data_IF_924460135286
#
_entry.id   IF_924460135286
#
_cell.length_a   1.000
_cell.length_b   1.000
_cell.length_c   1.000
_cell.angle_alpha   90.00
_cell.angle_beta   90.00
_cell.angle_gamma   90.00
#
_symmetry.space_group_name_H-M   'P 1'
#
loop_
_entity.id
_entity.type
_entity.pdbx_description
1 polymer ?
#
# COMPACT_ATOMS: atom_id res chain seq x y z
N UNK A 1 19.42 4.65 -37.83
CA UNK A 1 19.41 5.06 -39.26
C UNK A 1 17.97 5.26 -39.72
N UNK A 2 17.65 4.91 -40.94
CA UNK A 2 16.26 5.08 -41.44
C UNK A 2 15.28 4.64 -40.34
N UNK A 3 15.68 3.68 -39.54
CA UNK A 3 14.78 3.20 -38.44
C UNK A 3 13.34 3.09 -38.96
N UNK A 4 12.38 3.30 -38.11
CA UNK A 4 10.95 3.22 -38.54
C UNK A 4 10.04 3.37 -37.33
N UNK A 5 10.08 4.51 -36.69
CA UNK A 5 9.21 4.72 -35.50
C UNK A 5 8.57 6.11 -35.58
N UNK A 6 7.98 6.43 -36.70
CA UNK A 6 7.33 7.75 -36.86
C UNK A 6 5.82 7.57 -37.04
N UNK A 7 5.22 6.81 -36.18
CA UNK A 7 3.75 6.56 -36.31
C UNK A 7 3.05 6.93 -34.99
N UNK A 8 1.89 6.37 -34.75
CA UNK A 8 1.16 6.67 -33.49
C UNK A 8 0.78 5.36 -32.80
N UNK A 9 1.75 4.68 -32.26
CA UNK A 9 1.46 3.38 -31.57
C UNK A 9 1.98 3.44 -30.13
N UNK A 10 1.29 2.83 -29.21
CA UNK A 10 1.76 2.85 -27.79
C UNK A 10 1.41 1.52 -27.12
N UNK A 11 2.36 0.94 -26.43
CA UNK A 11 2.08 -0.35 -25.74
C UNK A 11 2.79 -0.37 -24.39
N UNK A 12 2.26 -1.11 -23.44
CA UNK A 12 2.90 -1.17 -22.10
C UNK A 12 4.11 -2.10 -22.16
N UNK A 13 4.05 -3.10 -23.01
CA UNK A 13 5.17 -4.08 -23.16
C UNK A 13 6.02 -4.17 -21.89
N UNK A 14 5.38 -4.19 -20.75
CA UNK A 14 6.15 -4.27 -19.46
C UNK A 14 5.81 -5.57 -18.73
N UNK A 15 5.61 -6.63 -19.46
CA UNK A 15 5.26 -7.92 -18.80
C UNK A 15 6.48 -8.43 -18.02
N UNK A 16 7.62 -7.84 -18.24
CA UNK A 16 8.84 -8.28 -17.50
C UNK A 16 9.07 -7.37 -16.28
N UNK A 17 8.82 -6.11 -16.43
CA UNK A 17 9.03 -5.16 -15.30
C UNK A 17 8.00 -5.39 -14.19
N UNK A 18 6.75 -5.18 -14.46
CA UNK A 18 5.72 -5.40 -13.41
C UNK A 18 5.72 -6.87 -12.99
N UNK A 19 5.84 -7.77 -13.92
CA UNK A 19 5.85 -9.21 -13.55
C UNK A 19 7.11 -9.50 -12.73
N UNK A 20 8.07 -8.61 -12.77
CA UNK A 20 9.32 -8.84 -11.99
C UNK A 20 9.04 -8.59 -10.51
N UNK A 21 8.67 -7.38 -10.16
CA UNK A 21 8.40 -7.06 -8.74
C UNK A 21 7.43 -8.09 -8.14
N UNK A 22 6.41 -8.47 -8.86
CA UNK A 22 5.45 -9.47 -8.30
C UNK A 22 6.13 -10.83 -8.20
N UNK A 23 7.07 -11.12 -9.05
CA UNK A 23 7.77 -12.44 -8.98
C UNK A 23 8.90 -12.37 -7.96
N UNK A 24 9.25 -11.19 -7.52
CA UNK A 24 10.34 -11.06 -6.52
C UNK A 24 9.74 -10.98 -5.11
N UNK A 25 8.46 -10.72 -5.02
CA UNK A 25 7.82 -10.64 -3.67
C UNK A 25 8.33 -11.76 -2.78
N UNK A 26 8.44 -12.96 -3.31
CA UNK A 26 8.93 -14.10 -2.49
C UNK A 26 8.21 -14.11 -1.14
N UNK A 27 7.16 -14.89 -1.03
CA UNK A 27 6.42 -14.94 0.27
C UNK A 27 6.81 -16.21 1.04
N UNK A 28 6.18 -16.43 2.17
CA UNK A 28 6.51 -17.64 2.97
C UNK A 28 5.57 -18.78 2.56
N UNK A 29 4.34 -18.71 2.99
CA UNK A 29 3.37 -19.77 2.64
C UNK A 29 2.09 -19.57 3.46
N UNK A 30 2.24 -19.11 4.68
CA UNK A 30 1.04 -18.88 5.53
C UNK A 30 0.45 -17.51 5.20
N UNK A 31 0.94 -16.88 4.15
CA UNK A 31 0.41 -15.55 3.77
C UNK A 31 -0.39 -15.66 2.47
N UNK A 32 -1.69 -15.61 2.56
CA UNK A 32 -2.55 -15.69 1.35
C UNK A 32 -1.95 -14.82 0.24
N UNK A 33 -2.49 -14.88 -0.95
CA UNK A 33 -1.95 -14.04 -2.06
C UNK A 33 -3.12 -13.36 -2.78
N UNK A 34 -3.56 -12.24 -2.28
CA UNK A 34 -4.70 -11.54 -2.94
C UNK A 34 -4.19 -10.56 -3.99
N UNK A 35 -4.95 -10.34 -5.02
CA UNK A 35 -4.52 -9.40 -6.09
C UNK A 35 -5.70 -8.50 -6.45
N UNK A 36 -5.85 -7.39 -5.76
CA UNK A 36 -6.98 -6.47 -6.06
C UNK A 36 -6.55 -5.44 -7.11
N UNK A 37 -7.50 -4.81 -7.76
CA UNK A 37 -7.16 -3.80 -8.79
C UNK A 37 -8.02 -4.03 -10.04
N UNK A 38 -7.40 -4.25 -11.16
CA UNK A 38 -8.19 -4.48 -12.42
C UNK A 38 -7.91 -5.89 -12.92
N UNK A 39 -7.99 -6.10 -14.21
CA UNK A 39 -7.73 -7.45 -14.77
C UNK A 39 -6.90 -7.34 -16.05
N UNK A 40 -5.61 -7.51 -15.95
CA UNK A 40 -4.74 -7.41 -17.15
C UNK A 40 -4.83 -8.71 -17.95
N UNK A 41 -4.32 -9.78 -17.41
CA UNK A 41 -4.38 -11.08 -18.14
C UNK A 41 -3.01 -11.78 -18.07
N UNK A 42 -2.41 -11.79 -16.91
CA UNK A 42 -1.08 -12.46 -16.78
C UNK A 42 -0.60 -12.36 -15.33
N UNK A 43 -1.27 -13.01 -14.43
CA UNK A 43 -0.85 -12.95 -13.00
C UNK A 43 -1.93 -13.58 -12.12
N UNK A 44 -1.78 -13.52 -10.84
CA UNK A 44 -2.79 -14.12 -9.91
C UNK A 44 -2.57 -15.64 -9.84
N UNK A 45 -2.93 -16.36 -10.86
CA UNK A 45 -2.73 -17.84 -10.83
C UNK A 45 -1.25 -18.13 -10.55
N UNK A 46 -0.37 -17.33 -11.08
CA UNK A 46 1.08 -17.55 -10.84
C UNK A 46 1.42 -17.06 -9.44
N UNK A 47 0.88 -15.94 -9.05
CA UNK A 47 1.15 -15.41 -7.69
C UNK A 47 0.77 -16.47 -6.66
N UNK A 48 -0.16 -17.32 -7.00
CA UNK A 48 -0.58 -18.39 -6.05
C UNK A 48 0.53 -19.44 -5.92
N UNK A 49 1.23 -19.70 -7.00
CA UNK A 49 2.31 -20.71 -6.94
C UNK A 49 3.19 -20.44 -5.71
N UNK A 50 3.20 -19.21 -5.26
CA UNK A 50 4.01 -18.85 -4.08
C UNK A 50 3.34 -19.38 -2.81
N UNK A 51 2.22 -18.83 -2.45
CA UNK A 51 1.51 -19.29 -1.23
C UNK A 51 0.53 -20.41 -1.58
N UNK A 52 -0.32 -20.76 -0.65
CA UNK A 52 -1.29 -21.84 -0.90
C UNK A 52 -2.71 -21.29 -0.75
N UNK A 53 -2.90 -20.02 -1.02
CA UNK A 53 -4.25 -19.43 -0.90
C UNK A 53 -4.46 -18.36 -1.98
N UNK A 54 -5.08 -18.69 -3.07
CA UNK A 54 -5.28 -17.66 -4.13
C UNK A 54 -6.77 -17.40 -4.35
N UNK A 55 -7.11 -16.19 -4.72
CA UNK A 55 -8.54 -15.84 -4.96
C UNK A 55 -8.60 -14.54 -5.78
N UNK A 56 -9.37 -14.52 -6.82
CA UNK A 56 -9.46 -13.28 -7.65
C UNK A 56 -10.55 -12.36 -7.10
N UNK A 57 -10.32 -11.08 -7.13
CA UNK A 57 -11.35 -10.12 -6.61
C UNK A 57 -12.02 -9.42 -7.79
N UNK A 58 -11.43 -9.48 -8.96
CA UNK A 58 -12.04 -8.81 -10.14
C UNK A 58 -11.95 -9.72 -11.37
N UNK A 59 -12.82 -9.53 -12.33
CA UNK A 59 -12.78 -10.37 -13.56
C UNK A 59 -12.96 -11.84 -13.17
N UNK A 60 -13.42 -12.64 -14.10
CA UNK A 60 -13.60 -14.09 -13.79
C UNK A 60 -12.57 -14.91 -14.57
N UNK A 61 -11.41 -14.37 -14.78
CA UNK A 61 -10.36 -15.12 -15.53
C UNK A 61 -9.46 -15.86 -14.54
N UNK A 62 -9.86 -15.95 -13.31
CA UNK A 62 -9.02 -16.64 -12.30
C UNK A 62 -9.78 -17.87 -11.77
N UNK A 63 -9.09 -18.76 -11.10
CA UNK A 63 -9.77 -19.98 -10.56
C UNK A 63 -9.89 -21.01 -11.68
N UNK A 64 -10.75 -20.77 -12.62
CA UNK A 64 -10.91 -21.74 -13.75
C UNK A 64 -9.74 -21.57 -14.72
N UNK A 65 -8.93 -20.56 -14.51
CA UNK A 65 -7.77 -20.34 -15.42
C UNK A 65 -6.52 -20.96 -14.80
N UNK A 66 -6.38 -20.88 -13.50
CA UNK A 66 -5.17 -21.47 -12.85
C UNK A 66 -4.91 -22.86 -13.45
N UNK A 67 -3.85 -23.00 -14.19
CA UNK A 67 -3.55 -24.33 -14.81
C UNK A 67 -3.50 -25.41 -13.73
N UNK A 68 -4.63 -26.01 -13.43
CA UNK A 68 -4.66 -27.09 -12.40
C UNK A 68 -3.76 -26.73 -11.22
N UNK A 69 -4.32 -26.16 -10.18
CA UNK A 69 -3.48 -25.79 -9.00
C UNK A 69 -2.50 -26.92 -8.70
N UNK A 70 -1.22 -26.69 -8.91
CA UNK A 70 -0.21 -27.75 -8.62
C UNK A 70 -0.28 -28.13 -7.15
N UNK A 71 -0.98 -27.35 -6.37
CA UNK A 71 -1.12 -27.64 -4.91
C UNK A 71 -2.21 -28.70 -4.69
N UNK A 72 -2.36 -29.63 -5.59
CA UNK A 72 -3.42 -30.64 -5.40
C UNK A 72 -4.77 -29.92 -5.44
N UNK A 73 -4.76 -28.67 -5.85
CA UNK A 73 -6.01 -27.87 -5.92
C UNK A 73 -6.95 -28.25 -4.77
N UNK A 74 -6.53 -27.97 -3.58
CA UNK A 74 -7.35 -28.29 -2.38
C UNK A 74 -7.01 -27.29 -1.29
N UNK A 75 -6.65 -26.10 -1.69
CA UNK A 75 -6.27 -25.04 -0.70
C UNK A 75 -7.30 -23.90 -0.73
N UNK A 76 -6.86 -22.66 -0.85
CA UNK A 76 -7.84 -21.53 -0.87
C UNK A 76 -7.95 -20.94 -2.28
N UNK A 77 -8.70 -21.57 -3.14
CA UNK A 77 -8.87 -21.03 -4.53
C UNK A 77 -10.34 -20.63 -4.69
N UNK A 78 -10.63 -19.36 -4.81
CA UNK A 78 -12.06 -18.93 -4.95
C UNK A 78 -12.19 -17.76 -5.94
N UNK A 79 -13.30 -17.71 -6.64
CA UNK A 79 -13.55 -16.61 -7.61
C UNK A 79 -14.67 -15.73 -7.06
N UNK A 80 -14.45 -14.44 -6.95
CA UNK A 80 -15.52 -13.56 -6.41
C UNK A 80 -16.25 -12.87 -7.56
N UNK A 81 -17.43 -12.38 -7.32
CA UNK A 81 -18.19 -11.69 -8.40
C UNK A 81 -18.90 -10.46 -7.84
N UNK A 82 -18.53 -9.29 -8.31
CA UNK A 82 -19.19 -8.04 -7.83
C UNK A 82 -18.62 -7.64 -6.46
N UNK A 83 -19.40 -6.90 -5.70
CA UNK A 83 -18.95 -6.44 -4.35
C UNK A 83 -18.01 -7.46 -3.70
N UNK A 84 -16.98 -7.00 -3.05
CA UNK A 84 -16.03 -7.93 -2.38
C UNK A 84 -15.61 -7.33 -1.02
N UNK A 85 -14.39 -6.87 -0.90
CA UNK A 85 -13.90 -6.28 0.38
C UNK A 85 -14.29 -7.16 1.58
N UNK A 86 -15.48 -7.02 2.09
CA UNK A 86 -15.90 -7.85 3.26
C UNK A 86 -16.28 -9.26 2.80
N UNK A 87 -16.05 -9.57 1.55
CA UNK A 87 -16.38 -10.92 1.04
C UNK A 87 -15.11 -11.76 0.99
N UNK A 88 -13.99 -11.14 0.76
CA UNK A 88 -12.72 -11.89 0.69
C UNK A 88 -11.87 -11.61 1.94
N UNK A 89 -11.51 -10.37 2.15
CA UNK A 89 -10.68 -10.02 3.34
C UNK A 89 -11.13 -10.83 4.56
N UNK A 90 -10.42 -11.91 4.81
CA UNK A 90 -10.69 -12.82 5.93
C UNK A 90 -10.02 -12.32 7.20
N UNK A 91 -9.83 -13.19 8.16
CA UNK A 91 -9.16 -12.77 9.43
C UNK A 91 -8.37 -13.96 9.99
N UNK A 92 -7.41 -13.71 10.83
CA UNK A 92 -6.60 -14.81 11.41
C UNK A 92 -5.60 -15.30 10.36
N UNK A 93 -4.44 -15.73 10.78
CA UNK A 93 -3.41 -16.21 9.81
C UNK A 93 -2.70 -14.99 9.20
N UNK A 94 -1.93 -15.20 8.16
CA UNK A 94 -1.22 -14.05 7.53
C UNK A 94 -1.62 -13.97 6.06
N UNK A 95 -1.46 -12.83 5.44
CA UNK A 95 -1.83 -12.72 4.01
C UNK A 95 -0.85 -11.84 3.25
N UNK A 96 -0.95 -11.88 1.96
CA UNK A 96 -0.08 -11.07 1.08
C UNK A 96 -1.02 -10.41 0.06
N UNK A 97 -1.55 -9.27 0.40
CA UNK A 97 -2.48 -8.60 -0.54
C UNK A 97 -1.71 -7.73 -1.53
N UNK A 98 -1.30 -8.32 -2.63
CA UNK A 98 -0.54 -7.55 -3.66
C UNK A 98 -1.49 -7.10 -4.78
N UNK A 99 -1.97 -5.89 -4.71
CA UNK A 99 -2.90 -5.42 -5.77
C UNK A 99 -2.52 -3.99 -6.19
N UNK A 100 -2.82 -3.63 -7.41
CA UNK A 100 -2.48 -2.26 -7.88
C UNK A 100 -3.64 -1.32 -7.57
N UNK A 101 -3.63 -0.14 -8.11
CA UNK A 101 -4.74 0.81 -7.83
C UNK A 101 -5.32 1.32 -9.15
N UNK A 102 -6.61 1.11 -9.35
CA UNK A 102 -7.31 1.55 -10.56
C UNK A 102 -7.03 3.03 -10.81
N UNK A 103 -6.59 3.75 -9.81
CA UNK A 103 -6.30 5.21 -9.99
C UNK A 103 -7.60 6.00 -9.90
N UNK A 104 -8.69 5.35 -9.62
CA UNK A 104 -9.99 6.07 -9.53
C UNK A 104 -10.74 5.64 -8.26
N UNK A 105 -10.16 4.75 -7.49
CA UNK A 105 -10.85 4.30 -6.24
C UNK A 105 -10.10 3.09 -5.67
N UNK A 106 -9.84 3.10 -4.38
CA UNK A 106 -9.12 1.95 -3.76
C UNK A 106 -8.94 2.22 -2.27
N UNK A 107 -8.64 3.43 -1.90
CA UNK A 107 -8.46 3.75 -0.46
C UNK A 107 -9.58 3.11 0.36
N UNK A 108 -10.73 2.93 -0.23
CA UNK A 108 -11.86 2.31 0.52
C UNK A 108 -11.51 0.86 0.88
N UNK A 109 -11.15 0.06 -0.09
CA UNK A 109 -10.81 -1.35 0.23
C UNK A 109 -9.60 -1.36 1.17
N UNK A 110 -8.58 -0.63 0.83
CA UNK A 110 -7.37 -0.59 1.70
C UNK A 110 -7.78 -0.04 3.07
N UNK A 111 -8.95 0.55 3.16
CA UNK A 111 -9.42 1.10 4.46
C UNK A 111 -9.97 -0.01 5.35
N UNK A 112 -10.86 -0.81 4.83
CA UNK A 112 -11.44 -1.92 5.65
C UNK A 112 -10.38 -2.99 5.90
N UNK A 113 -9.67 -3.40 4.89
CA UNK A 113 -8.63 -4.44 5.08
C UNK A 113 -7.57 -3.94 6.06
N UNK A 114 -7.24 -2.68 6.00
CA UNK A 114 -6.21 -2.15 6.94
C UNK A 114 -6.85 -1.81 8.28
N UNK A 115 -8.17 -1.86 8.35
CA UNK A 115 -8.85 -1.53 9.62
C UNK A 115 -9.16 -2.79 10.44
N UNK A 116 -9.33 -3.92 9.81
CA UNK A 116 -9.64 -5.16 10.59
C UNK A 116 -8.92 -6.39 10.01
N UNK A 117 -8.28 -6.27 8.88
CA UNK A 117 -7.59 -7.47 8.31
C UNK A 117 -6.19 -7.61 8.92
N UNK A 118 -5.54 -8.70 8.64
CA UNK A 118 -4.17 -8.91 9.17
C UNK A 118 -3.24 -9.21 7.99
N UNK A 119 -3.42 -8.51 6.90
CA UNK A 119 -2.57 -8.73 5.71
C UNK A 119 -1.11 -9.00 6.11
N UNK A 120 -0.48 -8.06 6.77
CA UNK A 120 0.95 -8.25 7.18
C UNK A 120 1.85 -7.90 6.00
N UNK A 121 1.56 -8.41 4.84
CA UNK A 121 2.39 -8.11 3.65
C UNK A 121 1.49 -7.57 2.54
N UNK A 122 1.24 -6.29 2.54
CA UNK A 122 0.35 -5.71 1.49
C UNK A 122 1.19 -4.94 0.47
N UNK A 123 1.15 -5.34 -0.77
CA UNK A 123 1.95 -4.62 -1.80
C UNK A 123 0.99 -3.87 -2.73
N UNK A 124 1.04 -2.57 -2.72
CA UNK A 124 0.13 -1.79 -3.61
C UNK A 124 0.91 -1.24 -4.80
N UNK A 125 0.60 -1.70 -5.98
CA UNK A 125 1.31 -1.19 -7.19
C UNK A 125 0.52 -0.04 -7.78
N UNK A 126 1.03 1.15 -7.70
CA UNK A 126 0.27 2.31 -8.27
C UNK A 126 1.20 3.15 -9.16
N UNK A 127 0.65 4.02 -9.96
CA UNK A 127 1.49 4.85 -10.85
C UNK A 127 0.93 6.27 -10.91
N UNK A 128 1.44 7.16 -10.12
CA UNK A 128 0.92 8.56 -10.13
C UNK A 128 1.38 9.30 -8.88
N UNK A 129 0.67 9.16 -7.79
CA UNK A 129 1.08 9.86 -6.54
C UNK A 129 0.45 9.15 -5.33
N UNK A 130 0.06 7.91 -5.48
CA UNK A 130 -0.55 7.18 -4.34
C UNK A 130 0.53 6.90 -3.29
N UNK A 131 1.70 6.52 -3.73
CA UNK A 131 2.80 6.24 -2.76
C UNK A 131 3.17 7.54 -2.05
N UNK A 132 3.02 8.65 -2.71
CA UNK A 132 3.36 9.95 -2.07
C UNK A 132 2.19 10.40 -1.18
N UNK A 133 1.00 9.98 -1.49
CA UNK A 133 -0.16 10.37 -0.66
C UNK A 133 -0.09 9.62 0.66
N UNK A 134 0.73 8.60 0.72
CA UNK A 134 0.86 7.81 1.98
C UNK A 134 2.02 8.37 2.81
N UNK A 135 3.21 8.30 2.29
CA UNK A 135 4.40 8.83 3.04
C UNK A 135 4.10 10.26 3.49
N UNK A 136 3.16 10.91 2.86
CA UNK A 136 2.83 12.31 3.26
C UNK A 136 1.72 12.31 4.31
N UNK A 137 2.06 12.43 5.56
CA UNK A 137 1.02 12.44 6.62
C UNK A 137 0.48 13.86 6.77
N UNK A 138 0.86 14.72 5.87
CA UNK A 138 0.40 16.13 5.94
C UNK A 138 -0.97 16.26 5.27
N UNK A 139 -1.61 15.15 5.03
CA UNK A 139 -2.96 15.18 4.39
C UNK A 139 -3.94 14.42 5.29
N UNK A 140 -3.43 13.72 6.29
CA UNK A 140 -4.28 12.92 7.24
C UNK A 140 -4.86 11.70 6.52
N UNK A 141 -4.65 11.57 5.24
CA UNK A 141 -5.19 10.40 4.52
C UNK A 141 -4.13 9.29 4.56
N UNK A 142 -2.92 9.63 4.20
CA UNK A 142 -1.84 8.61 4.22
C UNK A 142 -1.54 8.28 5.69
N UNK A 143 -1.69 9.25 6.56
CA UNK A 143 -1.42 9.01 8.01
C UNK A 143 -2.48 8.05 8.55
N UNK A 144 -3.72 8.26 8.19
CA UNK A 144 -4.79 7.38 8.69
C UNK A 144 -4.52 5.93 8.23
N UNK A 145 -4.01 5.76 7.04
CA UNK A 145 -3.71 4.38 6.56
C UNK A 145 -2.24 4.06 6.77
N UNK A 146 -1.51 4.93 7.44
CA UNK A 146 -0.05 4.68 7.68
C UNK A 146 0.17 4.01 9.04
N UNK A 147 -0.54 4.45 10.04
CA UNK A 147 -0.39 3.87 11.40
C UNK A 147 -0.76 2.39 11.41
N UNK A 148 -1.30 1.87 10.34
CA UNK A 148 -1.67 0.42 10.33
C UNK A 148 -0.79 -0.34 9.33
N UNK A 149 0.04 0.33 8.59
CA UNK A 149 0.91 -0.39 7.62
C UNK A 149 2.27 0.28 7.49
N UNK A 150 3.32 -0.48 7.62
CA UNK A 150 4.69 0.09 7.49
C UNK A 150 5.11 -0.07 6.03
N UNK A 151 4.99 0.96 5.24
CA UNK A 151 5.36 0.87 3.81
C UNK A 151 6.82 1.22 3.58
N UNK A 152 7.39 0.71 2.53
CA UNK A 152 8.81 0.99 2.19
C UNK A 152 8.99 0.92 0.68
N UNK A 153 9.12 2.04 0.03
CA UNK A 153 9.28 2.02 -1.45
C UNK A 153 10.41 1.05 -1.83
N UNK A 154 10.13 0.12 -2.71
CA UNK A 154 11.20 -0.86 -3.10
C UNK A 154 11.43 -0.78 -4.60
N UNK A 155 10.46 -1.18 -5.38
CA UNK A 155 10.64 -1.14 -6.87
C UNK A 155 10.17 0.22 -7.40
N UNK A 156 10.77 0.69 -8.46
CA UNK A 156 10.36 2.01 -9.02
C UNK A 156 10.53 1.98 -10.55
N UNK A 157 9.44 1.94 -11.27
CA UNK A 157 9.54 1.91 -12.76
C UNK A 157 9.06 3.24 -13.34
N UNK A 158 9.91 3.87 -14.13
CA UNK A 158 9.58 5.14 -14.77
C UNK A 158 8.67 4.86 -15.97
N UNK A 159 8.31 3.61 -16.17
CA UNK A 159 7.43 3.24 -17.31
C UNK A 159 8.27 3.13 -18.58
N UNK A 160 9.42 2.53 -18.48
CA UNK A 160 10.30 2.38 -19.68
C UNK A 160 9.57 1.54 -20.75
N UNK A 161 8.96 0.47 -20.35
CA UNK A 161 8.24 -0.40 -21.33
C UNK A 161 6.95 0.28 -21.79
N UNK A 162 6.67 1.47 -21.32
CA UNK A 162 5.42 2.17 -21.74
C UNK A 162 5.71 2.97 -23.02
N UNK A 163 5.86 2.30 -24.12
CA UNK A 163 6.13 3.02 -25.40
C UNK A 163 4.85 3.69 -25.91
N UNK A 164 5.03 4.69 -26.74
CA UNK A 164 6.35 5.17 -27.16
C UNK A 164 6.96 6.04 -26.08
N UNK A 165 6.27 7.08 -25.69
CA UNK A 165 6.80 7.98 -24.63
C UNK A 165 5.87 7.95 -23.41
N UNK A 166 6.26 7.19 -22.42
CA UNK A 166 5.49 7.04 -21.17
C UNK A 166 5.07 8.41 -20.63
N UNK A 167 4.53 8.44 -19.44
CA UNK A 167 4.10 9.74 -18.84
C UNK A 167 4.08 9.63 -17.32
N UNK A 168 3.58 8.54 -16.80
CA UNK A 168 3.52 8.38 -15.32
C UNK A 168 4.54 7.33 -14.88
N UNK A 169 4.85 7.30 -13.62
CA UNK A 169 5.84 6.31 -13.12
C UNK A 169 5.14 5.32 -12.17
N UNK A 170 5.12 4.06 -12.51
CA UNK A 170 4.46 3.06 -11.63
C UNK A 170 5.50 2.43 -10.69
N UNK A 171 5.29 2.53 -9.40
CA UNK A 171 6.26 1.94 -8.44
C UNK A 171 5.53 0.94 -7.53
N UNK A 172 6.28 0.15 -6.79
CA UNK A 172 5.66 -0.84 -5.88
C UNK A 172 5.91 -0.43 -4.43
N UNK A 173 4.88 -0.17 -3.68
CA UNK A 173 5.06 0.23 -2.26
C UNK A 173 4.94 -1.00 -1.37
N UNK A 174 5.98 -1.32 -0.65
CA UNK A 174 5.93 -2.51 0.25
C UNK A 174 5.20 -2.17 1.55
N UNK A 175 3.90 -2.15 1.53
CA UNK A 175 3.14 -1.83 2.78
C UNK A 175 3.17 -3.03 3.72
N UNK A 176 3.23 -2.79 5.00
CA UNK A 176 3.27 -3.91 5.98
C UNK A 176 2.13 -3.76 6.98
N UNK A 177 0.94 -4.15 6.60
CA UNK A 177 -0.22 -4.03 7.54
C UNK A 177 0.09 -4.79 8.83
N UNK A 178 0.45 -4.09 9.86
CA UNK A 178 0.76 -4.74 11.16
C UNK A 178 -0.37 -4.47 12.14
N UNK A 179 -0.16 -4.73 13.40
CA UNK A 179 -1.23 -4.48 14.41
C UNK A 179 -1.65 -3.01 14.36
N UNK A 180 -0.92 -2.15 15.02
CA UNK A 180 -1.28 -0.70 15.01
C UNK A 180 -0.25 0.08 15.84
N UNK A 181 0.30 1.12 15.28
CA UNK A 181 1.30 1.92 16.03
C UNK A 181 0.59 2.90 16.97
N UNK A 182 -0.69 3.12 16.75
CA UNK A 182 -1.42 4.06 17.63
C UNK A 182 -2.69 3.39 18.17
N UNK A 183 -2.83 3.38 19.47
CA UNK A 183 -3.99 2.79 20.14
C UNK A 183 -5.25 3.30 19.45
N UNK A 184 -6.04 2.42 18.89
CA UNK A 184 -7.29 2.86 18.20
C UNK A 184 -7.96 3.99 19.02
N UNK A 185 -7.87 3.92 20.32
CA UNK A 185 -8.49 4.98 21.16
C UNK A 185 -7.80 6.32 20.88
N UNK A 186 -6.51 6.37 21.06
CA UNK A 186 -5.77 7.64 20.79
C UNK A 186 -5.56 7.79 19.28
N UNK A 187 -6.10 6.88 18.51
CA UNK A 187 -5.95 6.95 17.04
C UNK A 187 -6.71 8.16 16.51
N UNK A 188 -7.96 8.31 16.87
CA UNK A 188 -8.73 9.47 16.39
C UNK A 188 -8.07 10.73 16.95
N UNK A 189 -7.46 10.60 18.10
CA UNK A 189 -6.77 11.76 18.72
C UNK A 189 -5.46 11.97 17.94
N UNK A 190 -4.98 10.94 17.32
CA UNK A 190 -3.71 11.05 16.53
C UNK A 190 -3.98 11.84 15.25
N UNK A 191 -4.93 11.40 14.46
CA UNK A 191 -5.24 12.13 13.20
C UNK A 191 -5.33 13.62 13.48
N UNK A 192 -6.23 14.03 14.34
CA UNK A 192 -6.35 15.49 14.65
C UNK A 192 -4.96 16.05 14.93
N UNK A 193 -4.22 15.43 15.81
CA UNK A 193 -2.85 15.93 16.11
C UNK A 193 -2.15 16.25 14.79
N UNK A 194 -2.28 15.37 13.83
CA UNK A 194 -1.63 15.61 12.51
C UNK A 194 -2.23 16.87 11.90
N UNK A 195 -3.52 16.92 11.76
CA UNK A 195 -4.21 18.10 11.18
C UNK A 195 -3.51 19.41 11.58
N UNK A 196 -3.51 19.73 12.84
CA UNK A 196 -2.84 20.99 13.28
C UNK A 196 -1.33 20.93 13.03
N UNK A 197 -0.74 19.78 13.20
CA UNK A 197 0.72 19.64 12.96
C UNK A 197 0.99 19.59 11.44
N UNK A 198 -0.05 19.73 10.65
CA UNK A 198 0.12 19.69 9.18
C UNK A 198 0.10 21.13 8.64
N UNK A 199 -1.04 21.76 8.70
CA UNK A 199 -1.15 23.16 8.20
C UNK A 199 0.05 23.98 8.67
N UNK A 200 0.12 24.31 9.93
CA UNK A 200 1.27 25.10 10.44
C UNK A 200 0.99 25.52 11.88
N UNK A 201 0.34 24.68 12.64
CA UNK A 201 0.04 25.03 14.05
C UNK A 201 1.16 24.51 14.96
N UNK A 202 2.38 24.76 14.58
CA UNK A 202 3.52 24.27 15.41
C UNK A 202 3.58 25.10 16.70
N UNK A 203 3.39 26.39 16.59
CA UNK A 203 3.43 27.25 17.81
C UNK A 203 2.16 27.03 18.63
N UNK A 204 1.21 26.31 18.08
CA UNK A 204 -0.05 26.05 18.82
C UNK A 204 0.08 24.73 19.58
N UNK A 205 0.70 23.74 18.99
CA UNK A 205 0.86 22.44 19.69
C UNK A 205 2.02 22.54 20.69
N UNK A 206 2.92 23.45 20.45
CA UNK A 206 4.07 23.61 21.38
C UNK A 206 3.71 24.62 22.47
N UNK A 207 4.07 24.35 23.69
CA UNK A 207 3.75 25.29 24.80
C UNK A 207 4.79 26.40 24.86
N UNK A 208 5.98 26.14 24.37
CA UNK A 208 7.04 27.18 24.40
C UNK A 208 8.28 26.67 23.66
N UNK A 209 8.12 26.21 22.45
CA UNK A 209 9.28 25.68 21.67
C UNK A 209 9.84 24.42 22.34
N UNK A 210 9.20 23.94 23.38
CA UNK A 210 9.72 22.71 24.05
C UNK A 210 9.74 21.57 23.03
N UNK A 211 8.61 21.28 22.44
CA UNK A 211 8.56 20.19 21.44
C UNK A 211 9.45 20.57 20.25
N UNK A 212 9.55 21.84 19.97
CA UNK A 212 10.42 22.28 18.84
C UNK A 212 11.82 21.72 19.07
N UNK A 213 12.29 21.81 20.28
CA UNK A 213 13.64 21.27 20.60
C UNK A 213 13.62 19.76 20.38
N UNK A 214 12.50 19.15 20.64
CA UNK A 214 12.40 17.68 20.45
C UNK A 214 12.48 17.38 18.96
N UNK A 215 12.07 18.31 18.12
CA UNK A 215 12.13 18.09 16.66
C UNK A 215 13.59 18.14 16.21
N UNK A 216 14.27 19.22 16.48
CA UNK A 216 15.69 19.32 16.07
C UNK A 216 16.46 18.12 16.63
N UNK A 217 16.14 17.71 17.82
CA UNK A 217 16.85 16.55 18.42
C UNK A 217 16.63 15.31 17.55
N UNK A 218 15.47 15.18 16.97
CA UNK A 218 15.18 14.00 16.10
C UNK A 218 15.59 14.31 14.66
N UNK A 219 16.53 15.20 14.49
CA UNK A 219 16.97 15.56 13.11
C UNK A 219 15.75 15.70 12.20
N UNK A 220 14.64 16.12 12.75
CA UNK A 220 13.41 16.28 11.91
C UNK A 220 13.24 17.75 11.53
N UNK A 221 14.24 18.34 10.92
CA UNK A 221 14.14 19.77 10.53
C UNK A 221 12.89 19.97 9.67
N UNK A 222 12.88 19.43 8.49
CA UNK A 222 11.69 19.59 7.60
C UNK A 222 10.86 18.30 7.62
N UNK A 223 9.68 18.36 8.19
CA UNK A 223 8.82 17.14 8.24
C UNK A 223 8.06 16.99 6.92
N UNK A 224 8.23 17.91 6.01
CA UNK A 224 7.50 17.80 4.71
C UNK A 224 7.75 16.42 4.11
N UNK A 225 8.98 15.97 4.18
CA UNK A 225 9.31 14.63 3.62
C UNK A 225 8.98 13.57 4.66
N UNK A 226 8.84 13.98 5.90
CA UNK A 226 8.52 13.01 6.99
C UNK A 226 7.53 11.96 6.48
N UNK A 227 7.68 10.73 6.89
CA UNK A 227 6.75 9.66 6.41
C UNK A 227 5.62 9.48 7.42
N UNK A 228 5.94 9.49 8.69
CA UNK A 228 4.89 9.31 9.74
C UNK A 228 5.59 8.82 11.01
N UNK A 229 6.73 8.22 10.85
CA UNK A 229 7.48 7.71 12.03
C UNK A 229 7.72 8.85 13.03
N UNK A 230 8.13 9.99 12.54
CA UNK A 230 8.38 11.13 13.47
C UNK A 230 7.06 11.51 14.14
N UNK A 231 6.06 11.84 13.37
CA UNK A 231 4.75 12.22 13.97
C UNK A 231 4.36 11.16 15.00
N UNK A 232 4.82 9.96 14.85
CA UNK A 232 4.47 8.88 15.83
C UNK A 232 5.15 9.18 17.16
N UNK A 233 6.42 9.45 17.15
CA UNK A 233 7.14 9.75 18.42
C UNK A 233 6.74 11.15 18.90
N UNK A 234 7.04 12.15 18.12
CA UNK A 234 6.69 13.56 18.49
C UNK A 234 5.30 13.57 19.15
N UNK A 235 4.30 13.07 18.46
CA UNK A 235 2.94 13.06 19.04
C UNK A 235 2.94 12.22 20.31
N UNK A 236 3.53 11.05 20.28
CA UNK A 236 3.55 10.19 21.49
C UNK A 236 3.93 11.05 22.71
N UNK A 237 4.83 11.99 22.52
CA UNK A 237 5.24 12.85 23.66
C UNK A 237 4.05 13.72 24.08
N UNK A 238 3.39 14.31 23.13
CA UNK A 238 2.21 15.17 23.47
C UNK A 238 1.17 14.32 24.19
N UNK A 239 1.14 13.05 23.89
CA UNK A 239 0.16 12.13 24.54
C UNK A 239 0.61 11.84 25.98
N UNK A 240 1.88 11.94 26.24
CA UNK A 240 2.38 11.66 27.62
C UNK A 240 2.36 12.94 28.47
N UNK A 241 2.20 14.09 27.85
CA UNK A 241 2.17 15.35 28.64
C UNK A 241 0.72 15.79 28.87
N UNK A 242 -0.15 15.51 27.94
CA UNK A 242 -1.57 15.91 28.11
C UNK A 242 -2.29 14.91 29.01
N UNK A 243 -2.81 13.85 28.44
CA UNK A 243 -3.51 12.83 29.27
C UNK A 243 -4.42 11.97 28.37
N UNK A 244 -3.97 11.68 27.18
CA UNK A 244 -4.80 10.85 26.27
C UNK A 244 -4.07 9.54 25.97
N UNK A 245 -3.08 9.22 26.76
CA UNK A 245 -2.32 7.97 26.53
C UNK A 245 -2.35 7.09 27.78
#
# INVERSE_FOLDING_TARGET
>A
MNKNIKYSQNFLTSEKVLNQIIKQLNLKETDTVYEIGTGKGHLTTKLAKISKQVTSIELDSHLFNLSSEKLKLNTRVTLIHQDILQFQFPNKQRYKIVGNIPYHLSTQIIKKVVFESRASDIYLIVEEGFYKRTLDIHRTLGLLLHTQVSIQQLLKLPAECFHPKPKVNSVLIKLTRHTTDVPDKYWKLYTYFVSKWVNREYRQLFTKNQFHQAMKHAKVNNLSTITYEQVLSIFNSYLLFNGRK
#
